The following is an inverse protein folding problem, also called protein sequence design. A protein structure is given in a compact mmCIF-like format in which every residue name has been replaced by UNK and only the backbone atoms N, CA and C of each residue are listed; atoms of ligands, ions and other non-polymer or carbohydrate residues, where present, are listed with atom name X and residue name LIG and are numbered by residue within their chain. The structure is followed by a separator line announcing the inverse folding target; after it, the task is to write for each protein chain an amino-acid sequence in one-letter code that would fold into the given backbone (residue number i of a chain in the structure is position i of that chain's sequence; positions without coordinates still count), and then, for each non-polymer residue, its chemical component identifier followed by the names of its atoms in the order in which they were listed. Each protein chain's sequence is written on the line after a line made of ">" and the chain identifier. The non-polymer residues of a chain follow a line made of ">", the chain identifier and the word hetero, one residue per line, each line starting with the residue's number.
data_IF_151428407947
#
_entry.id   IF_151428407947
#
_cell.length_a   1.000
_cell.length_b   1.000
_cell.length_c   1.000
_cell.angle_alpha   90.00
_cell.angle_beta   90.00
_cell.angle_gamma   90.00
#
_symmetry.space_group_name_H-M   'P 1'
#
loop_
_entity.id
_entity.type
_entity.pdbx_description
1 polymer ?
#
# COMPACT_ATOMS: atom_id res chain seq x y z
N UNK A 1 68.11 -19.03 18.23
CA UNK A 1 67.10 -17.77 17.88
C UNK A 1 66.29 -18.53 17.12
N UNK A 2 66.39 -18.92 15.72
CA UNK A 2 65.45 -18.99 14.42
C UNK A 2 64.63 -20.41 14.86
N UNK A 3 64.78 -21.34 15.42
CA UNK A 3 64.21 -22.41 15.91
C UNK A 3 62.58 -21.93 17.17
N UNK A 4 63.13 -21.11 17.40
CA UNK A 4 61.86 -20.31 18.64
C UNK A 4 60.53 -19.70 17.99
N UNK A 5 61.51 -18.81 16.75
CA UNK A 5 60.21 -17.77 16.05
C UNK A 5 59.40 -18.76 14.79
N UNK A 6 60.04 -19.90 14.60
CA UNK A 6 59.25 -20.58 13.42
C UNK A 6 58.25 -21.31 14.07
N UNK A 7 58.73 -21.95 15.48
CA UNK A 7 57.36 -22.56 16.15
C UNK A 7 56.40 -21.93 16.73
N UNK A 8 56.66 -20.56 16.88
CA UNK A 8 55.49 -19.51 17.22
C UNK A 8 54.86 -19.31 15.87
N UNK A 9 55.44 -19.52 14.35
CA UNK A 9 54.51 -19.51 13.66
C UNK A 9 53.71 -19.94 13.24
N UNK A 10 54.35 -21.14 13.74
CA UNK A 10 53.59 -22.67 13.28
C UNK A 10 52.06 -22.68 14.01
N UNK A 11 52.39 -22.06 15.31
CA UNK A 11 51.31 -22.07 16.81
C UNK A 11 50.11 -20.87 16.07
N UNK A 12 50.77 -20.03 15.56
CA UNK A 12 49.40 -19.07 15.11
C UNK A 12 49.13 -19.19 13.84
N UNK A 13 49.83 -19.85 12.94
CA UNK A 13 49.06 -20.79 11.35
C UNK A 13 47.90 -21.95 12.10
N UNK A 14 48.55 -22.36 12.89
CA UNK A 14 47.07 -23.69 13.63
C UNK A 14 45.98 -22.81 13.83
N UNK A 15 46.24 -21.82 14.91
CA UNK A 15 45.20 -21.28 15.29
C UNK A 15 44.40 -20.82 14.20
N UNK A 16 45.18 -19.74 13.10
CA UNK A 16 44.24 -19.10 12.58
C UNK A 16 43.86 -20.27 11.35
N UNK A 17 43.94 -21.22 10.73
CA UNK A 17 43.31 -22.31 10.46
C UNK A 17 42.06 -23.00 11.07
N UNK A 18 42.22 -22.79 12.34
CA UNK A 18 41.35 -23.31 13.28
C UNK A 18 40.02 -22.41 13.25
N UNK A 19 40.20 -21.10 13.64
CA UNK A 19 39.80 -19.98 13.31
C UNK A 19 39.07 -19.98 11.90
N UNK A 20 39.58 -20.14 10.92
CA UNK A 20 38.80 -19.84 9.66
C UNK A 20 37.82 -20.87 9.26
N UNK A 21 38.37 -22.48 10.03
CA UNK A 21 37.47 -23.35 10.34
C UNK A 21 35.91 -23.09 10.73
N UNK A 22 36.07 -22.58 12.02
CA UNK A 22 34.94 -22.40 12.92
C UNK A 22 34.18 -21.05 11.94
N UNK A 23 34.58 -20.33 10.79
CA UNK A 23 33.75 -19.23 10.82
C UNK A 23 33.29 -19.89 9.26
N UNK A 24 33.95 -20.67 8.23
CA UNK A 24 33.47 -21.56 7.30
C UNK A 24 31.95 -22.18 8.15
N UNK A 25 32.09 -23.00 9.02
CA UNK A 25 31.01 -23.53 9.73
C UNK A 25 30.22 -22.93 10.27
N UNK A 26 30.11 -21.69 10.68
CA UNK A 26 29.25 -20.56 10.90
C UNK A 26 28.64 -20.19 9.92
N UNK A 27 29.24 -19.46 9.17
CA UNK A 27 28.56 -19.24 7.65
C UNK A 27 27.82 -20.45 7.07
N UNK A 28 27.75 -21.48 6.73
CA UNK A 28 27.17 -22.37 6.42
C UNK A 28 26.17 -22.82 6.98
N UNK A 29 26.03 -22.57 8.62
CA UNK A 29 24.92 -22.35 9.36
C UNK A 29 24.20 -21.43 9.35
N UNK A 30 24.65 -20.07 8.78
CA UNK A 30 23.76 -19.02 8.64
C UNK A 30 23.29 -18.86 7.64
N UNK A 31 23.48 -19.59 6.31
CA UNK A 31 22.95 -19.97 4.96
C UNK A 31 22.22 -20.96 4.97
N UNK A 32 21.94 -21.95 5.63
CA UNK A 32 21.30 -22.93 5.60
C UNK A 32 19.75 -22.37 6.38
N UNK A 33 20.42 -21.63 7.72
CA UNK A 33 19.48 -20.90 8.22
C UNK A 33 18.41 -19.63 7.41
N UNK A 34 18.99 -18.85 6.80
CA UNK A 34 18.52 -17.80 5.97
C UNK A 34 17.89 -18.37 4.70
N UNK A 35 18.05 -19.70 4.19
CA UNK A 35 17.30 -20.41 3.41
C UNK A 35 16.22 -21.13 3.82
N UNK A 36 16.06 -21.45 5.22
CA UNK A 36 14.94 -22.43 5.32
C UNK A 36 13.61 -20.91 6.40
N UNK A 37 14.20 -19.78 6.19
CA UNK A 37 13.21 -18.54 6.66
C UNK A 37 12.85 -18.29 5.00
N UNK A 38 13.63 -18.21 4.41
CA UNK A 38 13.11 -17.60 2.95
C UNK A 38 11.68 -18.67 2.34
N UNK A 39 11.96 -19.70 2.64
CA UNK A 39 11.41 -21.31 2.50
C UNK A 39 9.73 -20.99 3.23
N UNK A 40 10.24 -20.77 4.82
CA UNK A 40 8.80 -20.53 5.46
C UNK A 40 7.93 -19.18 5.02
N UNK A 41 8.71 -18.28 4.94
CA UNK A 41 8.13 -16.96 4.51
C UNK A 41 7.59 -16.67 3.24
N UNK A 42 8.08 -18.01 1.85
CA UNK A 42 7.33 -18.31 0.84
C UNK A 42 5.67 -18.86 1.67
N UNK A 43 5.95 -20.05 2.00
CA UNK A 43 4.77 -20.66 2.59
C UNK A 43 3.67 -20.38 3.32
N UNK A 44 4.11 -18.98 4.02
CA UNK A 44 3.02 -18.06 4.54
C UNK A 44 2.89 -17.16 3.72
N UNK A 45 3.33 -16.44 3.25
CA UNK A 45 2.81 -15.83 1.66
C UNK A 45 1.81 -16.26 1.09
N UNK A 46 2.15 -18.11 0.56
CA UNK A 46 0.72 -18.38 0.20
C UNK A 46 -0.12 -18.83 0.61
N UNK A 47 -0.17 -19.28 1.80
CA UNK A 47 -1.08 -19.36 3.18
C UNK A 47 -1.98 -17.89 3.21
N UNK A 48 -1.47 -16.87 3.07
CA UNK A 48 -1.84 -15.78 3.01
C UNK A 48 -3.40 -14.91 1.93
N UNK A 49 -2.51 -16.08 0.85
CA UNK A 49 -3.09 -15.84 -0.45
C UNK A 49 -4.54 -16.92 -0.43
N UNK A 50 -4.38 -17.56 0.03
CA UNK A 50 -5.59 -18.88 -0.23
C UNK A 50 -6.43 -17.92 1.31
N UNK A 51 -5.83 -17.76 2.54
CA UNK A 51 -7.06 -17.38 2.99
C UNK A 51 -7.48 -15.59 2.69
N UNK A 52 -7.18 -15.29 1.80
CA UNK A 52 -7.77 -13.51 1.21
C UNK A 52 -8.32 -14.60 -0.13
N UNK A 53 -8.76 -15.46 -0.57
CA UNK A 53 -9.52 -16.07 -0.74
C UNK A 53 -10.46 -16.22 -0.50
N UNK A 54 -10.69 -17.17 0.66
CA UNK A 54 -11.60 -17.72 1.63
C UNK A 54 -12.78 -16.35 2.09
N UNK A 55 -11.83 -15.53 2.05
CA UNK A 55 -12.39 -13.72 2.59
C UNK A 55 -13.23 -13.43 1.65
N UNK A 56 -12.80 -13.39 0.45
CA UNK A 56 -13.29 -12.92 -0.48
C UNK A 56 -14.69 -13.88 -0.96
N UNK A 57 -14.71 -15.09 -0.78
CA UNK A 57 -15.88 -16.04 -0.67
C UNK A 57 -16.90 -16.04 -0.11
N UNK A 58 -16.11 -15.64 1.42
CA UNK A 58 -17.62 -15.17 2.75
C UNK A 58 -17.63 -13.66 2.37
N UNK A 59 -17.33 -13.18 1.64
CA UNK A 59 -17.79 -11.50 1.68
C UNK A 59 -18.91 -11.62 0.45
N UNK A 60 -18.49 -12.88 -0.59
CA UNK A 60 -19.46 -12.57 -1.90
C UNK A 60 -20.58 -13.73 -1.28
N UNK A 61 -20.46 -14.44 0.14
CA UNK A 61 -22.01 -15.14 0.29
C UNK A 61 -22.66 -13.79 1.55
N UNK A 62 -21.66 -13.23 2.30
CA UNK A 62 -22.40 -11.90 2.70
C UNK A 62 -23.32 -11.30 1.98
N UNK A 63 -22.76 -10.99 1.01
CA UNK A 63 -23.38 -10.06 -0.34
C UNK A 63 -24.63 -10.70 -0.70
N UNK A 64 -24.28 -11.90 -0.93
CA UNK A 64 -26.15 -12.52 -1.59
C UNK A 64 -26.87 -12.84 -0.23
N UNK A 65 -26.11 -12.97 0.86
CA UNK A 65 -27.23 -13.12 2.27
C UNK A 65 -28.19 -12.11 2.51
N UNK A 66 -27.13 -11.40 2.16
CA UNK A 66 -27.86 -9.41 2.29
C UNK A 66 -28.88 -8.88 1.37
N UNK A 67 -29.16 -9.51 -0.44
CA UNK A 67 -29.73 -9.57 -1.57
C UNK A 67 -31.30 -10.12 -1.35
N UNK A 68 -31.14 -11.05 -0.44
CA UNK A 68 -32.09 -11.90 -0.01
C UNK A 68 -33.08 -11.58 1.31
N UNK A 69 -32.12 -10.62 1.94
CA UNK A 69 -32.86 -10.05 2.67
C UNK A 69 -33.24 -8.34 2.91
N UNK A 70 -32.96 -8.11 1.52
CA UNK A 70 -33.36 -6.74 0.77
C UNK A 70 -34.65 -6.51 0.45
N UNK A 71 -35.40 -7.63 0.18
CA UNK A 71 -36.50 -7.79 -0.66
C UNK A 71 -37.58 -7.42 0.22
N UNK A 72 -36.95 -6.72 1.60
CA UNK A 72 -38.10 -6.51 2.78
C UNK A 72 -37.18 -5.66 3.81
N UNK A 73 -36.60 -4.42 3.36
CA UNK A 73 -36.98 -3.35 4.26
C UNK A 73 -36.44 -1.76 3.60
N UNK A 74 -36.71 -0.58 4.10
CA UNK A 74 -37.03 0.96 3.89
C UNK A 74 -35.55 1.35 3.05
N UNK A 75 -36.11 2.07 2.36
CA UNK A 75 -35.23 3.56 1.71
C UNK A 75 -34.90 4.01 2.59
N UNK A 76 -32.91 4.43 2.36
CA UNK A 76 -32.23 5.75 3.03
C UNK A 76 -30.81 5.39 3.17
N UNK A 77 -30.42 3.67 3.66
CA UNK A 77 -29.23 3.56 3.74
C UNK A 77 -28.55 2.89 2.51
N UNK A 78 -27.52 3.29 2.05
CA UNK A 78 -26.99 2.96 0.87
C UNK A 78 -26.50 1.56 0.98
N UNK A 79 -27.35 0.47 0.87
CA UNK A 79 -26.73 -1.09 1.10
C UNK A 79 -25.36 -1.10 0.75
N UNK A 80 -24.42 -2.23 1.43
CA UNK A 80 -22.77 -2.80 0.83
C UNK A 80 -22.74 -3.07 -0.09
N UNK A 81 -24.12 -3.93 -0.70
CA UNK A 81 -24.16 -4.42 -2.40
C UNK A 81 -24.37 -3.31 -2.95
N UNK A 82 -25.19 -2.21 -3.05
CA UNK A 82 -24.94 -1.10 -4.12
C UNK A 82 -23.93 -0.23 -3.65
N UNK A 83 -23.22 0.38 -2.78
CA UNK A 83 -21.72 0.61 -2.50
C UNK A 83 -21.02 -0.20 -2.98
N UNK A 84 -21.01 -1.73 -3.09
CA UNK A 84 -19.80 -2.39 -3.99
C UNK A 84 -19.89 -2.54 -4.98
N UNK A 85 -21.14 -2.60 -5.71
CA UNK A 85 -21.24 -2.09 -7.08
C UNK A 85 -21.31 -0.48 -7.57
N UNK A 86 -21.44 0.78 -6.96
CA UNK A 86 -21.32 1.71 -6.96
C UNK A 86 -19.68 2.12 -7.44
N UNK A 87 -18.37 1.85 -6.54
CA UNK A 87 -17.12 1.96 -6.46
C UNK A 87 -16.83 1.07 -7.80
N UNK A 88 -16.19 2.16 -8.94
CA UNK A 88 -15.26 1.76 -9.90
C UNK A 88 -13.50 1.59 -9.75
N UNK A 89 -12.85 1.01 -9.05
CA UNK A 89 -11.81 1.12 -8.16
C UNK A 89 -10.41 0.00 -9.37
N UNK A 90 -9.37 0.82 -9.77
CA UNK A 90 -8.77 0.01 -10.98
C UNK A 90 -8.18 -1.63 -9.99
N UNK A 91 -7.42 -2.33 -10.78
CA UNK A 91 -6.95 -3.93 -10.42
C UNK A 91 -5.71 -3.27 -10.15
N UNK A 92 -5.14 -2.11 -10.57
CA UNK A 92 -3.44 -1.80 -10.34
C UNK A 92 -3.46 -1.38 -9.29
N UNK A 93 -2.91 -1.75 -8.32
CA UNK A 93 -2.87 -1.70 -6.67
C UNK A 93 -1.64 -0.47 -6.79
N UNK A 94 -0.78 -0.34 -7.93
CA UNK A 94 0.54 0.70 -7.94
C UNK A 94 -0.38 2.12 -8.22
N UNK A 95 -1.52 2.40 -8.84
CA UNK A 95 -1.70 3.40 -8.63
C UNK A 95 -2.98 3.78 -7.66
N UNK A 96 -3.28 2.94 -6.57
CA UNK A 96 -3.96 3.25 -5.18
C UNK A 96 -3.23 3.75 -4.15
N UNK A 97 -3.56 4.90 -3.37
CA UNK A 97 -2.94 5.58 -2.48
C UNK A 97 -3.72 5.14 -0.77
N UNK A 98 -3.34 5.70 -0.18
CA UNK A 98 -4.04 5.62 1.21
C UNK A 98 -4.28 6.61 2.15
N UNK A 99 -5.30 7.11 2.10
CA UNK A 99 -5.86 9.02 3.32
C UNK A 99 -5.57 7.80 4.26
N UNK A 100 -5.13 8.35 5.38
CA UNK A 100 -4.47 7.26 6.42
C UNK A 100 -5.10 5.50 6.55
N UNK A 101 -4.56 4.77 5.25
CA UNK A 101 -5.02 3.46 5.16
C UNK A 101 -3.29 3.10 4.76
N UNK A 102 -3.23 2.12 5.64
CA UNK A 102 -1.56 1.61 5.57
C UNK A 102 -1.33 0.75 3.50
N UNK A 103 -0.83 1.58 3.12
CA UNK A 103 -0.27 0.80 1.81
C UNK A 103 -0.23 -0.13 1.56
N UNK A 104 0.39 -1.05 2.58
CA UNK A 104 0.77 -2.72 2.78
C UNK A 104 -0.45 -3.09 2.96
N UNK A 105 -1.65 -2.80 3.87
CA UNK A 105 -2.83 -3.39 3.24
C UNK A 105 -3.75 -3.29 1.67
N UNK A 106 -3.85 -2.41 1.26
CA UNK A 106 -3.57 -2.09 -0.06
C UNK A 106 -3.33 -2.67 -1.22
N UNK A 107 -2.07 -3.17 -0.70
CA UNK A 107 -1.08 -3.97 -1.61
C UNK A 107 -1.67 -5.58 -1.55
N UNK A 108 -2.21 -5.77 0.12
CA UNK A 108 -2.06 -7.47 0.05
C UNK A 108 -3.22 -7.60 0.10
N UNK A 109 -4.46 -6.90 0.17
CA UNK A 109 -5.76 -7.15 0.37
C UNK A 109 -6.49 -7.34 -1.44
N UNK A 110 -7.84 -7.91 -2.00
CA UNK A 110 -8.37 -7.81 -2.66
C UNK A 110 -9.00 -6.63 -3.07
N UNK A 111 -9.48 -6.31 -4.09
CA UNK A 111 -10.56 -4.91 -4.36
C UNK A 111 -11.83 -5.03 -3.64
N UNK A 112 -12.45 -6.23 -3.26
CA UNK A 112 -13.01 -6.07 -2.40
C UNK A 112 -13.41 -6.27 -1.14
N UNK A 113 -12.16 -6.86 -1.19
CA UNK A 113 -11.61 -6.39 1.11
C UNK A 113 -11.20 -4.52 0.75
N UNK A 114 -10.73 -4.35 -0.05
CA UNK A 114 -10.45 -2.61 -0.06
C UNK A 114 -11.78 -1.79 0.02
N UNK A 115 -13.24 -2.20 -0.96
CA UNK A 115 -14.03 -1.83 -0.96
C UNK A 115 -15.08 -1.77 0.43
N UNK A 116 -14.97 -3.09 0.99
CA UNK A 116 -15.61 -2.96 2.13
C UNK A 116 -14.49 -2.40 3.18
N UNK A 117 -13.48 -2.47 3.22
CA UNK A 117 -13.10 -1.22 4.70
C UNK A 117 -13.08 -0.45 4.06
N UNK A 118 -13.31 0.56 2.57
CA UNK A 118 -13.98 1.81 3.33
C UNK A 118 -15.12 2.21 3.44
N UNK A 119 -16.59 1.05 3.15
CA UNK A 119 -17.79 1.02 3.97
C UNK A 119 -17.47 0.85 5.09
N UNK A 120 -17.18 0.35 5.90
CA UNK A 120 -16.51 0.33 7.19
C UNK A 120 -16.50 1.68 7.83
N UNK A 121 -15.59 2.29 7.13
CA UNK A 121 -15.32 3.66 7.39
C UNK A 121 -16.50 4.86 7.16
N UNK A 122 -17.25 4.45 6.72
CA UNK A 122 -17.86 5.46 6.22
C UNK A 122 -17.70 6.11 4.96
N UNK A 123 -17.21 5.69 4.34
CA UNK A 123 -16.06 6.60 3.11
C UNK A 123 -16.92 6.52 1.83
N UNK A 124 -18.15 7.46 1.95
CA UNK A 124 -19.63 7.62 0.96
C UNK A 124 -19.29 8.67 -0.50
N UNK A 125 -17.80 9.68 -0.01
CA UNK A 125 -17.62 10.40 -1.01
C UNK A 125 -16.89 9.72 -1.91
N UNK A 126 -17.33 9.89 -3.88
CA UNK A 126 -16.80 9.59 -4.79
C UNK A 126 -17.21 10.69 -5.52
N UNK A 127 -15.26 11.12 -5.41
CA UNK A 127 -14.98 12.63 -6.22
C UNK A 127 -13.80 12.53 -7.10
N UNK A 128 -13.90 13.43 -8.33
CA UNK A 128 -12.97 13.51 -9.38
C UNK A 128 -12.08 14.62 -9.26
N UNK A 129 -10.91 14.77 -9.39
CA UNK A 129 -10.42 16.09 -9.35
C UNK A 129 -9.39 16.10 -10.47
N UNK A 130 -8.70 17.28 -10.72
CA UNK A 130 -7.52 17.15 -11.78
C UNK A 130 -7.09 18.32 -11.43
N UNK A 131 -5.79 17.63 -10.95
CA UNK A 131 -4.60 18.81 -9.90
C UNK A 131 -3.96 19.44 -11.19
N UNK A 132 -3.90 20.39 -11.74
CA UNK A 132 -3.48 21.54 -13.18
C UNK A 132 -2.11 21.84 -12.89
N UNK A 133 -0.95 21.84 -13.41
CA UNK A 133 -0.14 23.16 -13.47
C UNK A 133 1.19 22.35 -12.19
N UNK A 134 0.63 21.15 -12.49
CA UNK A 134 1.85 20.54 -11.86
C UNK A 134 3.06 19.92 -12.99
N UNK A 135 4.39 20.23 -13.16
CA UNK A 135 5.01 19.66 -13.57
C UNK A 135 5.14 18.14 -13.86
N UNK A 136 4.95 17.33 -14.34
CA UNK A 136 5.04 15.68 -14.55
C UNK A 136 5.83 15.33 -15.61
N UNK A 137 6.55 15.12 -15.07
CA UNK A 137 7.83 14.29 -16.47
C UNK A 137 8.08 12.75 -16.55
N UNK A 138 7.83 12.62 -15.30
CA UNK A 138 8.19 11.01 -15.18
C UNK A 138 6.97 10.03 -14.19
N UNK A 139 7.01 8.91 -14.02
CA UNK A 139 6.03 8.16 -13.24
C UNK A 139 6.57 7.96 -11.90
N UNK A 140 7.24 8.87 -11.13
CA UNK A 140 7.82 8.50 -9.70
C UNK A 140 7.81 10.42 -9.35
N UNK A 141 7.19 11.09 -10.66
CA UNK A 141 6.79 12.64 -10.07
C UNK A 141 5.34 12.29 -9.99
N UNK A 142 4.25 11.65 -10.52
CA UNK A 142 3.52 11.01 -10.05
C UNK A 142 2.69 10.86 -8.82
N UNK A 143 3.99 9.67 -8.33
CA UNK A 143 3.61 9.11 -6.83
C UNK A 143 3.90 10.18 -5.86
N UNK A 144 4.76 10.94 -6.29
CA UNK A 144 5.46 12.17 -5.21
C UNK A 144 4.56 13.07 -4.98
N UNK A 145 3.81 13.69 -6.01
CA UNK A 145 2.77 14.66 -6.30
C UNK A 145 1.60 13.98 -5.21
N UNK A 146 0.86 13.47 -5.66
CA UNK A 146 -0.28 12.12 -4.59
C UNK A 146 0.25 12.51 -3.67
N UNK A 147 1.71 11.61 -2.98
CA UNK A 147 1.88 11.51 -1.69
C UNK A 147 1.98 12.51 -1.01
N UNK A 148 2.36 13.61 -1.33
CA UNK A 148 2.40 15.28 -0.95
C UNK A 148 0.94 15.73 -0.81
N UNK A 149 0.18 15.44 -1.62
CA UNK A 149 -1.71 16.04 -1.14
C UNK A 149 -1.66 14.84 -0.56
N UNK A 150 -1.35 13.88 0.16
CA UNK A 150 -2.28 13.09 0.73
C UNK A 150 -1.49 13.77 2.27
N UNK A 151 -0.28 13.71 2.32
CA UNK A 151 0.34 13.99 3.70
C UNK A 151 -0.56 15.74 3.81
N UNK A 152 -0.60 16.62 3.25
CA UNK A 152 -1.36 18.18 3.55
C UNK A 152 -2.77 18.02 3.72
N UNK A 153 -3.03 16.82 3.35
CA UNK A 153 -4.83 16.38 3.46
C UNK A 153 -4.92 16.07 5.10
N UNK A 154 -4.09 14.93 5.25
CA UNK A 154 -3.80 14.48 6.48
C UNK A 154 -3.45 15.47 7.57
N UNK A 155 -3.26 16.54 7.46
CA UNK A 155 -2.34 17.85 8.09
C UNK A 155 -3.69 18.83 8.18
N UNK A 156 -3.99 18.84 6.99
CA UNK A 156 -5.11 19.98 7.27
C UNK A 156 -6.46 19.29 8.07
N UNK A 157 -6.88 18.11 8.00
CA UNK A 157 -8.07 17.43 8.64
C UNK A 157 -7.35 16.89 10.62
N UNK A 158 -6.57 16.82 10.36
CA UNK A 158 -5.50 16.79 12.03
C UNK A 158 -5.99 18.10 12.76
N UNK A 159 -5.70 19.14 12.01
CA UNK A 159 -5.81 20.37 12.66
C UNK A 159 -7.42 20.48 13.07
N UNK A 160 -8.14 20.45 12.21
CA UNK A 160 -9.58 20.24 12.85
C UNK A 160 -10.19 19.01 14.21
N UNK A 161 -8.82 18.23 13.90
CA UNK A 161 -9.34 16.77 15.12
C UNK A 161 -10.69 15.82 14.08
N UNK A 162 -10.43 16.12 12.85
CA UNK A 162 -11.37 15.48 12.14
C UNK A 162 -10.68 13.86 11.32
N UNK A 163 -11.20 12.62 11.74
CA UNK A 163 -10.45 11.32 11.57
C UNK A 163 -10.64 11.52 10.16
N UNK A 164 -9.80 11.62 8.97
CA UNK A 164 -10.16 11.39 7.22
C UNK A 164 -9.57 10.16 6.96
N UNK A 165 -10.24 9.30 6.47
CA UNK A 165 -9.84 8.23 5.69
C UNK A 165 -10.16 8.24 4.28
N UNK A 166 -9.34 7.41 3.39
CA UNK A 166 -9.92 7.15 2.00
C UNK A 166 -9.05 6.72 1.30
N UNK A 167 -9.08 6.17 0.27
CA UNK A 167 -8.60 6.18 -0.95
C UNK A 167 -8.31 6.81 -2.14
N UNK A 168 -6.96 7.17 -2.37
CA UNK A 168 -6.98 7.84 -3.96
C UNK A 168 -6.44 6.72 -5.29
N UNK A 169 -7.28 7.03 -5.76
CA UNK A 169 -6.54 6.28 -7.55
C UNK A 169 -6.32 7.53 -8.41
N UNK A 170 -5.39 6.43 -9.19
CA UNK A 170 -4.55 7.83 -10.30
C UNK A 170 -5.33 7.03 -11.32
N UNK A 171 -5.68 8.08 -12.40
CA UNK A 171 -6.29 6.92 -13.75
C UNK A 171 -4.72 6.58 -14.58
N UNK A 172 -5.31 5.29 -15.09
CA UNK A 172 -4.08 4.86 -15.37
C UNK A 172 -3.28 5.08 -16.97
N UNK A 173 -4.23 6.02 -17.36
CA UNK A 173 -4.07 6.67 -18.56
C UNK A 173 -3.03 7.61 -18.59
N UNK A 174 -2.63 8.67 -17.07
CA UNK A 174 -1.69 9.00 -17.09
C UNK A 174 -0.98 8.50 -16.85
N UNK A 175 -0.56 7.42 -16.51
CA UNK A 175 0.73 6.28 -15.49
C UNK A 175 1.40 6.29 -16.72
N UNK A 176 0.87 5.65 -18.40
CA UNK A 176 1.27 5.43 -18.99
C UNK A 176 2.13 6.41 -20.07
N UNK A 177 1.78 7.75 -19.92
CA UNK A 177 1.85 8.89 -20.45
C UNK A 177 1.83 10.04 -19.69
N UNK A 178 3.32 9.92 -19.09
CA UNK A 178 3.35 11.25 -17.95
C UNK A 178 3.46 12.59 -18.51
N UNK A 179 3.42 12.69 -20.05
CA UNK A 179 3.48 14.37 -20.65
C UNK A 179 2.44 15.13 -20.39
N UNK A 180 1.04 14.43 -19.67
CA UNK A 180 0.24 15.42 -19.21
C UNK A 180 0.49 16.69 -18.43
N UNK A 181 -0.50 17.62 -19.02
CA UNK A 181 -0.26 18.95 -18.07
C UNK A 181 -1.45 18.74 -16.48
N UNK A 182 -2.23 17.75 -16.74
CA UNK A 182 -2.90 17.36 -15.47
C UNK A 182 -3.18 16.00 -15.29
N UNK A 183 -2.90 15.93 -13.97
CA UNK A 183 -2.89 14.38 -13.08
C UNK A 183 -4.72 14.33 -12.68
N UNK A 184 -4.99 13.36 -13.05
CA UNK A 184 -6.65 12.96 -12.66
C UNK A 184 -6.33 12.15 -11.71
N UNK A 185 -7.22 12.39 -10.57
CA UNK A 185 -7.28 11.54 -9.55
C UNK A 185 -8.92 11.31 -8.99
N UNK A 186 -8.99 10.50 -8.01
CA UNK A 186 -10.34 10.06 -8.04
C UNK A 186 -9.99 9.49 -6.32
N UNK A 187 -11.27 10.00 -5.67
CA UNK A 187 -11.22 10.16 -4.81
C UNK A 187 -12.44 9.55 -3.83
N UNK A 188 -11.97 8.68 -3.03
CA UNK A 188 -13.20 7.81 -2.20
C UNK A 188 -13.06 7.92 -0.67
N UNK A 189 -13.64 8.64 0.00
CA UNK A 189 -13.31 9.07 1.48
C UNK A 189 -14.67 9.09 2.20
N UNK A 190 -14.38 9.48 3.63
CA UNK A 190 -15.51 10.01 4.77
C UNK A 190 -15.68 11.27 4.84
N UNK A 191 -15.04 12.25 4.11
CA UNK A 191 -15.24 13.53 4.02
C UNK A 191 -15.24 13.67 2.25
N UNK A 192 -15.62 15.13 2.41
CA UNK A 192 -15.05 15.81 0.85
C UNK A 192 -14.21 16.43 1.22
N UNK A 193 -13.29 16.25 -0.14
CA UNK A 193 -11.97 16.90 -0.08
C UNK A 193 -11.59 18.01 -1.29
N UNK A 194 -12.67 18.73 -1.47
CA UNK A 194 -12.65 19.97 -2.65
C UNK A 194 -11.81 20.47 -2.35
N UNK A 195 -12.12 21.36 -0.64
CA UNK A 195 -12.13 22.68 -0.57
C UNK A 195 -10.26 22.45 -0.13
N UNK A 196 -10.14 20.59 -0.03
CA UNK A 196 -8.09 20.96 0.62
C UNK A 196 -7.23 20.45 -1.21
N UNK A 197 -7.87 19.94 -2.02
CA UNK A 197 -7.62 19.88 -3.73
C UNK A 197 -7.46 21.65 -4.00
N UNK A 198 -8.33 22.46 -4.13
CA UNK A 198 -8.29 23.64 -4.30
C UNK A 198 -7.34 24.44 -3.80
N UNK A 199 -7.27 24.18 -2.49
CA UNK A 199 -6.15 25.08 -1.98
C UNK A 199 -4.69 24.27 -2.35
N UNK A 200 -4.67 23.09 -2.32
CA UNK A 200 -3.19 22.58 -2.08
C UNK A 200 -3.14 23.13 -4.22
N UNK A 201 -3.55 23.21 -4.99
CA UNK A 201 -3.77 23.43 -6.47
C UNK A 201 -3.04 24.78 -6.19
N UNK A 202 -3.86 25.65 -5.57
CA UNK A 202 -3.48 27.45 -5.21
C UNK A 202 -1.82 27.75 -4.79
N UNK A 203 -1.88 27.14 -3.95
CA UNK A 203 -0.52 26.84 -3.15
C UNK A 203 0.87 26.41 -4.02
N UNK A 204 0.45 25.09 -5.25
CA UNK A 204 1.79 24.70 -6.09
C UNK A 204 1.39 25.59 -7.35
N UNK A 205 0.83 25.95 -7.73
CA UNK A 205 0.47 27.07 -8.89
C UNK A 205 0.75 28.76 -8.68
N UNK A 206 1.33 28.84 -7.34
CA UNK A 206 1.86 30.43 -7.32
C UNK A 206 3.13 31.05 -7.29
N UNK A 207 3.95 29.35 -7.82
CA UNK A 207 5.05 30.03 -8.00
C UNK A 207 5.58 29.83 -9.92
N UNK A 208 5.09 31.26 -10.07
CA UNK A 208 5.95 31.30 -11.34
C UNK A 208 6.71 32.85 -10.97
#
# INVERSE_FOLDING_TARGET
>A
MKKNQLKILETKLDAQQSYIQELESRLNTSSTQTADIKNILAKTHEQIKTLNGELNDLLNFILMLEEEKLSTKSKGVLSLQDYMHSLAITEDKNLLFGVNIDQKFIQNRSIPTIKYYLYTFDCFFQEEHQLQSLKIYQKKDIALVVETLIEYIKLFFKNQATPIKGLIEINPAQSLFPQSKHLTIKYYGNYSIEEEIQSFIKLYSQKD
#
